data_IF_349565051723
#
_entry.id   IF_349565051723
#
_cell.length_a   1.000
_cell.length_b   1.000
_cell.length_c   1.000
_cell.angle_alpha   90.00
_cell.angle_beta   90.00
_cell.angle_gamma   90.00
#
_symmetry.space_group_name_H-M   'P 1'
#
loop_
_entity.id
_entity.type
_entity.pdbx_description
1 polymer ?
#
# COMPACT_ATOMS: atom_id res chain seq x y z
N UNK A 1 -2.61 14.10 1.03
CA UNK A 1 -2.50 14.13 2.50
C UNK A 1 -1.38 12.67 2.43
N UNK A 2 -0.64 12.76 3.34
CA UNK A 2 -0.02 11.46 3.65
C UNK A 2 -0.88 10.64 4.73
N UNK A 3 -0.62 9.32 4.83
CA UNK A 3 -1.21 8.69 6.06
C UNK A 3 -0.33 8.60 7.14
N UNK A 4 -0.96 8.26 8.25
CA UNK A 4 0.00 8.06 9.57
C UNK A 4 0.16 6.80 9.93
N UNK A 5 1.32 6.77 10.43
CA UNK A 5 1.20 5.16 10.79
C UNK A 5 -0.44 4.69 11.68
N UNK A 6 -0.73 3.62 11.36
CA UNK A 6 -1.90 3.29 12.00
C UNK A 6 -2.92 3.60 10.48
N UNK A 7 -2.71 4.54 10.04
CA UNK A 7 -4.02 5.17 9.15
C UNK A 7 -3.67 4.48 8.36
N UNK A 8 -5.26 4.53 7.36
CA UNK A 8 -5.16 3.71 5.81
C UNK A 8 -6.15 5.03 4.70
N UNK A 9 -6.52 4.28 3.92
CA UNK A 9 -7.21 5.21 2.89
C UNK A 9 -8.30 4.01 3.42
N UNK A 10 -9.25 4.30 2.48
CA UNK A 10 -10.44 3.26 2.77
C UNK A 10 -10.86 1.97 2.13
N UNK A 11 -9.96 2.25 1.10
CA UNK A 11 -9.57 1.59 -0.30
C UNK A 11 -9.34 0.16 0.49
N UNK A 12 -8.09 0.22 1.79
CA UNK A 12 -7.54 -0.53 2.26
C UNK A 12 -8.26 -1.28 3.75
N UNK A 13 -9.31 -1.25 3.71
CA UNK A 13 -9.84 -1.92 5.09
C UNK A 13 -9.65 -2.91 5.10
N UNK A 14 -10.06 -3.71 4.11
CA UNK A 14 -10.35 -5.31 3.55
C UNK A 14 -9.14 -5.75 3.33
N UNK A 15 -8.30 -4.96 3.41
CA UNK A 15 -7.01 -5.62 3.39
C UNK A 15 -6.16 -6.32 4.92
N UNK A 16 -5.55 -7.41 4.54
CA UNK A 16 -4.59 -8.18 5.73
C UNK A 16 -3.35 -6.91 6.41
N UNK A 17 -3.62 -6.66 7.75
CA UNK A 17 -2.81 -5.65 8.15
C UNK A 17 -1.31 -5.20 7.53
N UNK A 18 -1.01 -6.20 7.58
CA UNK A 18 0.69 -6.34 7.41
C UNK A 18 0.81 -5.57 5.68
N UNK A 19 -0.37 -6.11 5.10
CA UNK A 19 -0.57 -5.81 3.79
C UNK A 19 -0.79 -4.27 3.24
N UNK A 20 -1.42 -4.10 4.41
CA UNK A 20 -2.30 -2.74 4.65
C UNK A 20 -0.98 -1.44 5.22
N UNK A 21 -0.60 -1.92 5.72
CA UNK A 21 0.54 -1.13 6.44
C UNK A 21 1.90 -0.88 5.05
N UNK A 22 1.91 -1.84 4.52
CA UNK A 22 2.91 -1.82 3.48
C UNK A 22 2.50 -0.97 1.86
N UNK A 23 0.37 -1.04 1.99
CA UNK A 23 0.47 -0.84 0.88
C UNK A 23 0.67 0.98 1.33
N UNK A 24 0.15 1.54 2.70
CA UNK A 24 0.19 3.32 2.98
C UNK A 24 1.70 3.51 2.95
N UNK A 25 2.60 2.90 3.27
CA UNK A 25 3.88 3.48 2.93
C UNK A 25 4.20 3.66 1.88
N UNK A 26 4.36 2.37 1.03
CA UNK A 26 4.40 2.80 -0.38
C UNK A 26 3.36 4.18 -1.34
N UNK A 27 2.34 3.69 -0.64
CA UNK A 27 1.39 4.88 -1.21
C UNK A 27 2.08 6.34 -0.81
N UNK A 28 2.41 6.68 0.73
CA UNK A 28 2.71 7.85 0.60
C UNK A 28 4.08 8.55 0.00
N UNK A 29 4.92 7.04 -0.21
CA UNK A 29 5.97 7.81 -1.43
C UNK A 29 5.70 7.87 -2.69
N UNK A 30 4.92 7.50 -2.98
CA UNK A 30 4.28 8.12 -5.00
C UNK A 30 3.37 9.01 -4.35
N UNK A 31 2.29 9.29 -3.26
CA UNK A 31 1.88 10.73 -3.11
C UNK A 31 2.98 11.29 -3.13
N UNK A 32 4.11 11.55 -2.48
CA UNK A 32 4.89 12.85 -2.31
C UNK A 32 5.58 12.89 -3.77
N UNK A 33 5.88 11.78 -4.77
CA UNK A 33 6.42 12.30 -6.04
C UNK A 33 5.34 12.79 -7.27
N UNK A 34 4.08 12.16 -6.85
CA UNK A 34 2.87 12.45 -7.58
C UNK A 34 2.33 13.86 -7.08
N UNK A 35 2.10 13.71 -6.15
CA UNK A 35 0.60 14.85 -5.29
C UNK A 35 -0.49 14.26 -6.03
N UNK A 36 -0.84 12.58 -6.25
CA UNK A 36 -1.89 12.29 -7.13
C UNK A 36 -2.47 11.35 -6.01
N UNK A 37 -3.31 11.34 -5.11
CA UNK A 37 -3.63 10.67 -4.18
C UNK A 37 -4.33 9.40 -4.74
N UNK A 38 -4.81 9.38 -5.84
CA UNK A 38 -5.86 8.41 -6.18
C UNK A 38 -4.70 7.60 -6.86
N UNK A 39 -3.84 8.19 -7.52
CA UNK A 39 -2.79 7.26 -8.29
C UNK A 39 -1.88 6.45 -6.70
N UNK A 40 -1.68 6.98 -6.17
CA UNK A 40 -0.98 6.91 -4.91
C UNK A 40 -1.84 5.65 -4.48
N UNK A 41 -2.74 6.04 -4.34
CA UNK A 41 -3.21 4.56 -3.49
C UNK A 41 -3.85 2.97 -4.16
N UNK A 42 -3.99 3.45 -5.75
CA UNK A 42 -3.53 2.40 -6.40
C UNK A 42 -2.47 1.62 -6.60
N UNK A 43 -1.55 2.47 -6.81
CA UNK A 43 0.13 1.97 -6.97
C UNK A 43 0.46 1.09 -5.74
N UNK A 44 0.22 1.82 -4.50
CA UNK A 44 0.90 1.11 -3.28
C UNK A 44 -0.33 0.13 -3.17
N UNK A 45 -0.96 -0.16 -3.39
CA UNK A 45 -1.92 -1.30 -3.37
C UNK A 45 -1.32 -2.66 -4.42
N UNK A 46 -1.28 -1.80 -5.46
CA UNK A 46 -0.32 -3.16 -6.93
C UNK A 46 0.60 -3.79 -6.03
N UNK A 47 1.63 -2.55 -5.40
CA UNK A 47 3.32 -3.23 -5.47
C UNK A 47 3.14 -3.69 -3.63
N UNK A 48 2.01 -3.72 -3.14
CA UNK A 48 1.76 -4.21 -1.96
C UNK A 48 1.80 -5.83 -2.16
N UNK A 49 0.74 -5.84 -3.08
CA UNK A 49 0.10 -7.05 -3.31
C UNK A 49 1.30 -7.92 -4.17
N UNK A 50 1.83 -7.57 -5.31
CA UNK A 50 3.01 -8.15 -5.59
C UNK A 50 4.25 -8.76 -4.79
N UNK A 51 4.37 -7.39 -3.87
CA UNK A 51 5.56 -8.07 -2.59
C UNK A 51 4.91 -9.21 -2.04
N UNK A 52 3.75 -8.74 -1.48
CA UNK A 52 3.09 -10.16 -0.83
C UNK A 52 3.18 -11.46 -1.39
N UNK A 53 2.63 -11.49 -2.50
CA UNK A 53 2.33 -12.48 -3.37
C UNK A 53 3.98 -13.44 -3.67
N UNK A 54 5.05 -12.55 -3.75
CA UNK A 54 6.41 -12.91 -3.99
C UNK A 54 7.06 -13.87 -2.76
N UNK A 55 6.83 -13.32 -1.64
CA UNK A 55 6.89 -13.85 -0.22
C UNK A 55 6.21 -15.01 -0.27
N UNK A 56 4.86 -14.83 -0.73
CA UNK A 56 4.38 -16.58 -0.41
C UNK A 56 4.81 -17.52 -1.11
N UNK A 57 5.09 -17.13 -2.23
CA UNK A 57 5.36 -18.04 -3.48
C UNK A 57 7.10 -18.67 -3.19
N UNK A 58 7.91 -17.94 -2.40
CA UNK A 58 9.16 -17.97 -2.00
C UNK A 58 8.96 -19.36 -0.41
N UNK A 59 8.00 -19.13 0.25
CA UNK A 59 7.52 -20.04 1.06
C UNK A 59 7.11 -20.83 0.49
N UNK A 60 6.54 -21.17 -0.27
CA UNK A 60 6.37 -22.60 -0.96
C UNK A 60 7.78 -23.66 -1.59
#
# INVERSE_FOLDING_TARGET
MPWHQGDYPPSYKNQPKKLRENAVEIANEVLKSTSNEGKAIATGLKQARAHFAKEKKEKE
#
